data_IF_861625783772
#
_entry.id   IF_861625783772
#
_cell.length_a   1.000
_cell.length_b   1.000
_cell.length_c   1.000
_cell.angle_alpha   90.00
_cell.angle_beta   90.00
_cell.angle_gamma   90.00
#
_symmetry.space_group_name_H-M   'P 1'
#
loop_
_entity.id
_entity.type
_entity.pdbx_description
1 polymer ?
#
# COMPACT_ATOMS: atom_id res chain seq x y z
N UNK A 1 -4.60 -5.26 -4.28
CA UNK A 1 -4.94 -6.35 -3.42
C UNK A 1 -5.96 -6.92 -3.14
N UNK A 2 -6.10 -8.21 -3.33
CA UNK A 2 -7.20 -9.03 -3.12
C UNK A 2 -7.79 -9.92 -2.10
N UNK A 3 -8.95 -9.84 -1.66
CA UNK A 3 -9.01 -10.32 0.11
C UNK A 3 -10.22 -11.83 -0.36
N UNK A 4 -9.66 -12.74 0.24
CA UNK A 4 -10.93 -13.66 0.84
C UNK A 4 -12.05 -13.16 1.38
N UNK A 5 -12.32 -12.63 2.26
CA UNK A 5 -13.34 -12.11 2.76
C UNK A 5 -13.34 -10.74 2.94
N UNK A 6 -14.80 -10.08 3.53
CA UNK A 6 -14.66 -8.55 3.62
C UNK A 6 -14.26 -8.34 5.03
N UNK A 7 -14.28 -9.32 5.91
CA UNK A 7 -13.70 -9.25 7.28
C UNK A 7 -12.37 -8.86 6.85
N UNK A 8 -11.53 -9.67 6.19
CA UNK A 8 -10.02 -9.72 6.20
C UNK A 8 -9.82 -8.44 5.31
N UNK A 9 -10.77 -7.85 4.40
CA UNK A 9 -10.50 -6.45 3.76
C UNK A 9 -10.57 -5.36 5.09
N UNK A 10 -11.58 -5.43 5.61
CA UNK A 10 -11.74 -4.57 6.76
C UNK A 10 -10.62 -4.11 7.94
N UNK A 11 -10.32 -5.92 8.07
CA UNK A 11 -8.90 -5.82 9.23
C UNK A 11 -7.80 -5.16 8.40
N UNK A 12 -7.52 -4.92 7.41
CA UNK A 12 -6.62 -4.31 6.63
C UNK A 12 -7.06 -3.14 6.71
N UNK A 13 -7.64 -2.17 6.32
CA UNK A 13 -8.56 -1.18 6.49
C UNK A 13 -8.18 -0.54 7.94
N UNK A 14 -8.62 -1.20 8.95
CA UNK A 14 -8.34 -0.79 10.45
C UNK A 14 -7.11 -0.61 10.61
N UNK A 15 -6.11 -1.90 10.10
CA UNK A 15 -4.59 -1.42 10.14
C UNK A 15 -3.92 -0.63 9.35
N UNK A 16 -4.95 0.12 8.30
CA UNK A 16 -4.02 0.85 7.35
C UNK A 16 -4.31 2.62 8.21
N UNK A 17 -5.52 2.46 8.60
CA UNK A 17 -5.52 3.95 9.56
C UNK A 17 -4.77 3.93 10.25
N UNK A 18 -4.58 2.76 11.64
CA UNK A 18 -3.34 3.10 13.05
C UNK A 18 -2.29 3.24 12.32
N UNK A 19 -1.70 2.55 11.42
CA UNK A 19 -0.26 2.43 10.95
C UNK A 19 -0.02 3.38 9.57
N UNK A 20 -0.78 3.63 8.52
CA UNK A 20 -0.61 3.65 7.66
C UNK A 20 0.16 5.38 7.07
N UNK A 21 -0.28 6.38 8.25
CA UNK A 21 0.01 7.28 8.20
C UNK A 21 1.67 8.29 8.58
N UNK A 22 1.88 7.41 9.62
CA UNK A 22 3.23 7.23 10.14
C UNK A 22 4.00 6.69 8.73
N UNK A 23 3.55 6.11 8.55
CA UNK A 23 4.50 5.35 7.23
C UNK A 23 4.68 6.35 6.01
N UNK A 24 3.64 6.73 5.71
CA UNK A 24 3.39 7.86 4.55
C UNK A 24 4.23 8.53 4.52
N UNK A 25 4.37 9.42 6.14
CA UNK A 25 5.13 10.37 6.08
C UNK A 25 6.88 10.20 5.96
N UNK A 26 7.00 9.07 6.33
CA UNK A 26 8.77 8.34 6.59
C UNK A 26 8.85 8.34 4.68
N UNK A 27 7.82 8.19 4.06
CA UNK A 27 8.24 7.85 2.64
C UNK A 27 8.62 8.45 1.70
N UNK A 28 7.54 9.89 2.08
CA UNK A 28 7.30 11.26 1.62
C UNK A 28 8.94 11.69 1.87
N UNK A 29 9.24 12.10 3.31
CA UNK A 29 10.78 12.56 2.81
C UNK A 29 11.95 11.97 2.47
N UNK A 30 11.08 10.53 1.78
CA UNK A 30 12.47 9.65 0.94
C UNK A 30 11.62 9.70 -0.41
N UNK A 31 11.09 10.62 -1.14
CA UNK A 31 10.60 10.78 -2.46
C UNK A 31 9.62 10.30 -3.22
N UNK A 32 8.45 9.90 -1.90
CA UNK A 32 7.14 9.10 -2.48
C UNK A 32 6.58 10.64 -2.78
N UNK A 33 5.75 11.02 -3.76
CA UNK A 33 4.75 12.03 -3.90
C UNK A 33 3.38 12.05 -3.72
N UNK A 34 2.88 10.75 -3.80
CA UNK A 34 1.56 10.55 -3.35
C UNK A 34 1.53 8.89 -2.78
N UNK A 35 0.38 8.84 -2.12
CA UNK A 35 -0.23 7.70 -1.70
C UNK A 35 -1.02 7.85 -0.93
N UNK A 36 -2.22 6.70 -1.54
CA UNK A 36 -3.85 6.64 -1.40
C UNK A 36 -4.27 5.23 -1.69
N UNK A 37 -5.20 4.68 -0.88
CA UNK A 37 -5.75 3.53 -0.62
C UNK A 37 -7.22 4.12 -1.58
N UNK A 38 -7.62 3.17 -2.20
CA UNK A 38 -9.15 2.98 -2.66
C UNK A 38 -9.78 1.49 -2.83
N UNK A 39 -10.73 1.21 -2.21
CA UNK A 39 -12.24 0.01 -2.51
C UNK A 39 -12.68 0.26 -3.83
N UNK A 40 -11.69 -1.21 -4.46
CA UNK A 40 -12.70 -1.06 -6.29
C UNK A 40 -13.69 -1.62 -6.16
N UNK A 41 -15.00 -1.24 -6.50
CA UNK A 41 -16.62 -1.07 -6.56
C UNK A 41 -16.73 -1.51 -7.61
N UNK A 42 -16.10 -2.61 -8.40
CA UNK A 42 -16.63 -2.89 -9.77
C UNK A 42 -16.62 -4.01 -10.45
N UNK A 43 -15.98 -4.74 -9.31
CA UNK A 43 -15.50 -5.85 -9.35
C UNK A 43 -16.81 -6.80 -8.74
N UNK A 44 -17.85 -6.10 -8.75
CA UNK A 44 -19.02 -7.58 -8.24
C UNK A 44 -19.11 -7.98 -6.86
N UNK A 45 -18.71 -9.39 -6.32
CA UNK A 45 -18.54 -10.59 -5.14
C UNK A 45 -17.01 -10.01 -4.54
N UNK A 46 -15.93 -9.50 -4.94
CA UNK A 46 -14.74 -9.29 -4.76
C UNK A 46 -14.46 -8.28 -3.92
N UNK A 47 -13.28 -8.58 -2.85
CA UNK A 47 -12.87 -7.32 -2.02
C UNK A 47 -11.68 -7.36 -2.55
N UNK A 48 -11.52 -6.27 -3.15
CA UNK A 48 -10.30 -5.55 -3.65
C UNK A 48 -10.11 -4.07 -3.47
N UNK A 49 -8.73 -4.20 -2.88
CA UNK A 49 -8.02 -2.50 -2.44
C UNK A 49 -7.23 -2.58 -3.92
N UNK A 50 -6.83 -1.13 -3.97
CA UNK A 50 -6.15 -0.30 -4.85
C UNK A 50 -5.00 0.51 -4.12
N UNK A 51 -3.82 -0.03 -3.90
CA UNK A 51 -2.36 1.00 -3.09
C UNK A 51 -1.81 1.46 -3.97
N UNK A 52 -2.30 2.96 -4.43
CA UNK A 52 -1.54 3.82 -5.49
C UNK A 52 -0.46 4.13 -4.49
N UNK A 53 1.08 4.00 -5.17
CA UNK A 53 2.25 4.77 -4.77
C UNK A 53 3.14 5.30 -5.95
N UNK A 54 3.10 6.85 -5.86
CA UNK A 54 4.19 7.71 -6.59
C UNK A 54 5.06 8.00 -6.13
N UNK A 55 6.09 7.79 -6.38
CA UNK A 55 7.59 8.64 -6.39
C UNK A 55 8.37 9.49 -7.64
N UNK A 56 8.76 10.29 -6.69
CA UNK A 56 9.68 11.65 -7.71
C UNK A 56 10.15 10.73 -9.30
N UNK A 57 11.00 9.70 -8.65
CA UNK A 57 12.09 9.06 -9.79
C UNK A 57 12.58 7.45 -9.40
N UNK A 58 12.84 6.47 -10.04
CA UNK A 58 13.16 5.00 -9.37
C UNK A 58 13.97 5.05 -8.50
N UNK A 59 14.73 6.12 -8.17
CA UNK A 59 15.61 6.18 -7.29
C UNK A 59 15.63 6.46 -5.50
N UNK A 60 13.98 6.96 -5.60
CA UNK A 60 13.13 7.24 -4.75
C UNK A 60 12.21 5.79 -4.66
N UNK A 61 12.19 5.09 -5.80
CA UNK A 61 11.53 4.13 -5.53
C UNK A 61 12.64 2.86 -4.34
N UNK A 62 13.59 3.02 -4.84
CA UNK A 62 14.18 1.95 -4.22
C UNK A 62 15.17 2.06 -3.08
N UNK A 63 14.59 3.70 -3.02
CA UNK A 63 14.37 3.79 -1.26
C UNK A 63 13.60 3.49 -0.27
N UNK A 64 12.41 3.97 -0.93
CA UNK A 64 10.76 4.10 -0.37
C UNK A 64 10.90 2.16 -0.12
N UNK A 65 11.09 1.44 -0.95
CA UNK A 65 10.60 -0.61 -0.99
C UNK A 65 11.49 -0.79 0.01
N UNK A 66 12.79 -0.33 0.25
CA UNK A 66 13.86 -0.72 1.16
C UNK A 66 12.67 -0.48 2.84
N UNK A 67 12.10 1.05 2.83
CA UNK A 67 11.29 1.33 4.08
C UNK A 67 9.91 0.82 4.46
N UNK A 68 9.57 0.17 3.00
CA UNK A 68 8.49 -0.76 2.82
C UNK A 68 9.10 -2.29 3.49
N UNK A 69 9.96 -2.84 2.92
CA UNK A 69 10.15 -4.16 3.61
C UNK A 69 10.47 -4.36 5.21
N UNK A 70 11.16 -2.93 5.52
CA UNK A 70 11.60 -2.89 6.81
C UNK A 70 10.01 -2.68 7.93
N UNK A 71 9.01 -1.74 7.65
CA UNK A 71 7.91 -1.79 8.16
C UNK A 71 6.95 -2.97 7.51
N UNK A 72 7.11 -4.01 6.78
CA UNK A 72 5.94 -5.20 6.52
C UNK A 72 6.74 -6.39 7.70
N UNK A 73 8.06 -6.28 7.74
CA UNK A 73 9.26 -7.52 8.12
C UNK A 73 8.52 -6.99 10.06
N UNK A 74 8.62 -5.62 10.48
CA UNK A 74 8.61 -5.06 11.84
C UNK A 74 6.91 -5.38 12.13
N UNK A 75 5.83 -5.08 11.08
CA UNK A 75 5.04 -5.57 11.09
C UNK A 75 4.01 -6.59 11.39
N UNK A 76 4.98 -7.67 10.95
CA UNK A 76 4.91 -9.21 10.69
C UNK A 76 5.47 -9.65 12.45
N UNK A 77 6.60 -9.24 12.65
CA UNK A 77 7.43 -10.04 13.80
C UNK A 77 6.63 -9.24 15.35
N UNK A 78 5.98 -7.96 14.59
CA UNK A 78 4.66 -7.54 15.84
C UNK A 78 3.46 -8.58 15.85
N UNK A 79 3.36 -9.20 15.07
CA UNK A 79 2.26 -9.95 15.02
C UNK A 79 1.06 -9.04 14.71
N UNK A 80 0.96 -8.21 13.67
CA UNK A 80 0.42 -6.69 13.52
C UNK A 80 -1.04 -6.68 12.57
N UNK A 81 -0.53 -8.31 11.50
CA UNK A 81 -1.57 -8.83 10.44
C UNK A 81 -1.90 -9.70 11.23
N UNK A 82 -3.73 -9.11 10.95
CA UNK A 82 -4.61 -10.49 11.42
C UNK A 82 -5.69 -10.81 9.84
N UNK A 83 -5.20 -10.46 8.68
CA UNK A 83 -5.92 -10.34 7.81
C UNK A 83 -5.20 -11.02 6.16
N UNK A 84 -5.83 -11.99 5.67
CA UNK A 84 -4.93 -12.80 4.52
C UNK A 84 -4.92 -11.74 3.40
N UNK A 85 -4.05 -11.60 2.54
CA UNK A 85 -4.42 -11.40 0.99
C UNK A 85 -3.00 -11.38 0.47
N UNK A 86 -4.11 -11.38 -0.86
CA UNK A 86 -2.92 -11.38 -2.00
C UNK A 86 -2.59 -10.03 -2.31
N UNK A 87 -1.21 -9.89 -3.31
CA UNK A 87 -0.67 -8.64 -3.43
C UNK A 87 -0.41 -8.96 -4.78
N UNK A 88 -0.65 -8.11 -5.86
CA UNK A 88 0.05 -8.16 -7.05
C UNK A 88 0.17 -6.66 -7.42
N UNK A 89 1.78 -6.43 -7.35
CA UNK A 89 2.36 -5.13 -7.60
C UNK A 89 2.56 -4.71 -9.32
N UNK A 90 1.96 -3.61 -9.35
CA UNK A 90 2.64 -3.27 -10.87
C UNK A 90 3.36 -2.24 -10.75
N UNK A 91 4.30 -1.88 -11.64
CA UNK A 91 5.33 -0.50 -11.64
C UNK A 91 6.08 -0.60 -12.70
N UNK A 92 6.05 1.00 -12.89
CA UNK A 92 5.96 1.54 -14.41
C UNK A 92 6.22 2.92 -14.18
N UNK A 93 7.06 3.49 -15.43
CA UNK A 93 7.31 5.21 -15.22
C UNK A 93 6.17 6.09 -16.28
N UNK A 94 5.58 6.92 -14.97
CA UNK A 94 4.58 8.07 -16.00
C UNK A 94 5.33 8.37 -17.22
N UNK A 95 4.00 8.17 -18.24
CA UNK A 95 4.19 8.90 -19.70
C UNK A 95 4.09 10.31 -19.73
N UNK A 96 2.24 10.57 -18.93
CA UNK A 96 1.89 11.72 -18.92
C UNK A 96 0.89 11.63 -17.38
N UNK A 97 1.30 13.07 -17.38
CA UNK A 97 0.06 13.35 -16.31
C UNK A 97 -0.86 14.23 -16.50
N UNK A 98 -1.94 14.40 -16.00
CA UNK A 98 -3.11 15.58 -16.32
C UNK A 98 -3.55 16.12 -15.59
N UNK A 99 -3.40 15.32 -14.20
CA UNK A 99 -3.42 16.09 -13.07
C UNK A 99 -3.51 17.98 -12.67
#
# INVERSE_FOLDING_TARGET
MDFLSEADMIAFLSFAEKNMQKHADNLRANGMTKFYISRVFNKGDKFTIGNWLEYKDQDSYLVCDKIWQAFLSESDNANKFNFISKVVPYRGIVQYDFS
#
